data_IF_003521555004
#
_entry.id   IF_003521555004
#
_cell.length_a   1.000
_cell.length_b   1.000
_cell.length_c   1.000
_cell.angle_alpha   90.00
_cell.angle_beta   90.00
_cell.angle_gamma   90.00
#
_symmetry.space_group_name_H-M   'P 1'
#
loop_
_entity.id
_entity.type
_entity.pdbx_description
1 polymer ?
#
# COMPACT_ATOMS: atom_id res chain seq x y z
N UNK A 1 13.04 4.95 25.42
CA UNK A 1 12.02 4.16 25.47
C UNK A 1 10.86 4.76 23.97
N UNK A 2 11.27 4.19 23.00
CA UNK A 2 10.85 4.98 21.65
C UNK A 2 9.16 4.55 21.10
N UNK A 3 8.23 5.53 20.95
CA UNK A 3 7.25 5.29 20.45
C UNK A 3 6.91 5.34 19.13
N UNK A 4 6.57 4.14 18.43
CA UNK A 4 5.30 4.55 17.00
C UNK A 4 3.75 4.43 17.35
N UNK A 5 3.18 5.49 16.91
CA UNK A 5 1.86 5.45 16.75
C UNK A 5 1.33 5.57 15.25
N UNK A 6 0.65 4.29 14.54
CA UNK A 6 0.32 4.21 13.78
C UNK A 6 -0.95 4.08 13.09
N UNK A 7 -1.69 5.35 12.48
CA UNK A 7 -2.88 5.35 11.95
C UNK A 7 -3.34 4.44 10.68
N UNK A 8 -4.07 3.59 10.41
CA UNK A 8 -4.90 2.77 9.26
C UNK A 8 -6.49 3.06 9.35
N UNK A 9 -7.07 4.12 8.20
CA UNK A 9 -8.24 3.53 7.63
C UNK A 9 -8.27 3.03 6.95
N UNK A 10 -9.40 1.81 7.19
CA UNK A 10 -9.48 0.70 5.55
C UNK A 10 -11.15 0.33 5.75
N UNK A 11 -11.69 0.70 4.91
CA UNK A 11 -13.03 0.36 4.31
C UNK A 11 -13.43 -1.41 4.53
N UNK A 12 -14.24 -1.45 5.14
CA UNK A 12 -15.21 -2.67 5.58
C UNK A 12 -15.60 -2.54 3.82
N UNK A 13 -15.81 -3.70 2.85
CA UNK A 13 -16.82 -4.48 2.00
C UNK A 13 -17.07 -5.45 2.61
N UNK A 14 -18.33 -5.15 2.19
CA UNK A 14 -19.71 -6.03 2.14
C UNK A 14 -19.21 -6.98 3.32
N UNK A 15 -20.70 -7.14 4.49
CA UNK A 15 -21.01 -8.23 4.98
C UNK A 15 -21.79 -9.43 4.10
N UNK A 16 -21.04 -10.13 3.52
CA UNK A 16 -21.96 -11.55 3.38
C UNK A 16 -22.48 -12.00 4.58
N UNK A 17 -23.74 -11.96 4.90
CA UNK A 17 -24.59 -13.02 5.79
C UNK A 17 -24.47 -13.85 4.38
N UNK A 18 -24.37 -15.41 4.55
CA UNK A 18 -24.40 -16.23 4.07
C UNK A 18 -23.82 -17.67 4.87
N UNK A 19 -25.25 -17.90 5.22
CA UNK A 19 -24.74 -19.25 5.88
C UNK A 19 -23.96 -20.16 5.71
N UNK A 20 -23.83 -21.14 6.95
CA UNK A 20 -22.86 -21.73 7.14
C UNK A 20 -23.90 -23.35 5.90
N UNK A 21 -23.06 -23.94 5.29
CA UNK A 21 -23.23 -25.13 4.55
C UNK A 21 -22.08 -25.95 4.41
N UNK A 22 -22.06 -26.87 4.93
CA UNK A 22 -21.00 -28.08 4.73
C UNK A 22 -21.13 -28.73 3.25
N UNK A 23 -19.51 -28.71 2.89
CA UNK A 23 -19.86 -29.29 1.74
C UNK A 23 -18.41 -29.55 1.56
N UNK A 24 -17.87 -31.22 2.02
CA UNK A 24 -16.68 -31.99 1.66
C UNK A 24 -15.80 -32.08 0.42
N UNK A 25 -14.59 -32.32 0.68
CA UNK A 25 -13.38 -32.65 0.15
C UNK A 25 -13.69 -33.03 -1.30
N UNK A 26 -13.20 -33.43 -2.64
CA UNK A 26 -12.72 -34.30 -3.40
C UNK A 26 -11.33 -34.38 -3.59
N UNK A 27 -10.55 -35.49 -3.58
CA UNK A 27 -9.72 -36.17 -4.21
C UNK A 27 -8.50 -36.01 -5.22
N UNK A 28 -7.81 -36.12 -5.56
CA UNK A 28 -6.45 -35.86 -6.39
C UNK A 28 -7.23 -36.90 -7.87
N UNK A 29 -6.57 -36.36 -8.94
CA UNK A 29 -6.06 -37.74 -9.48
C UNK A 29 -6.64 -36.71 -10.88
N UNK A 30 -5.69 -36.37 -12.13
CA UNK A 30 -4.65 -37.26 -12.33
C UNK A 30 -3.59 -36.42 -13.76
N UNK A 31 -2.21 -36.62 -14.11
CA UNK A 31 -1.50 -36.03 -15.05
C UNK A 31 -1.54 -36.88 -16.11
N UNK A 32 -1.65 -36.62 -17.36
CA UNK A 32 -1.38 -37.02 -18.31
C UNK A 32 -0.97 -36.49 -19.60
N UNK A 33 0.22 -36.64 -20.47
CA UNK A 33 0.94 -36.04 -21.10
C UNK A 33 0.13 -36.29 -22.12
N UNK A 34 0.54 -35.16 -24.10
CA UNK A 34 0.61 -35.42 -25.13
C UNK A 34 1.49 -34.53 -25.83
N UNK A 35 1.99 -35.37 -26.77
CA UNK A 35 3.34 -34.25 -27.36
C UNK A 35 2.84 -34.08 -28.75
N UNK A 36 3.73 -33.41 -29.77
CA UNK A 36 3.85 -32.91 -30.86
C UNK A 36 3.13 -31.71 -31.45
N UNK A 37 3.83 -31.13 -32.55
CA UNK A 37 4.82 -31.23 -33.61
C UNK A 37 5.14 -29.60 -34.21
N UNK A 38 6.61 -29.33 -34.72
CA UNK A 38 7.03 -28.54 -35.27
C UNK A 38 6.32 -27.62 -36.62
N UNK A 39 6.40 -26.29 -37.02
CA UNK A 39 6.62 -26.46 -38.19
C UNK A 39 7.28 -24.80 -38.14
N UNK A 40 8.50 -24.97 -39.00
CA UNK A 40 9.01 -23.48 -39.31
C UNK A 40 8.72 -22.99 -40.87
N UNK A 41 8.54 -21.95 -41.03
CA UNK A 41 8.74 -21.29 -42.27
C UNK A 41 9.45 -19.66 -42.63
N UNK A 42 10.42 -19.17 -42.75
CA UNK A 42 10.74 -18.09 -43.12
C UNK A 42 10.08 -17.78 -44.57
N UNK A 43 9.73 -16.12 -44.64
CA UNK A 43 10.32 -14.95 -45.66
C UNK A 43 10.53 -13.77 -45.11
N UNK A 44 10.96 -13.28 -46.24
CA UNK A 44 10.94 -11.61 -45.93
C UNK A 44 10.81 -11.08 -47.18
N UNK A 45 10.64 -9.65 -47.17
CA UNK A 45 10.90 -8.50 -47.80
C UNK A 45 9.72 -7.20 -47.23
N UNK A 46 10.67 -6.34 -47.48
CA UNK A 46 9.92 -4.91 -47.17
C UNK A 46 10.40 -4.37 -49.46
N UNK A 47 10.34 -2.71 -49.48
CA UNK A 47 9.64 -2.05 -48.93
C UNK A 47 9.11 -1.42 -49.76
N UNK A 48 8.11 0.18 -49.09
CA UNK A 48 7.79 1.22 -49.84
C UNK A 48 7.77 2.20 -48.91
N UNK A 49 8.49 3.60 -49.57
CA UNK A 49 8.56 4.52 -48.93
C UNK A 49 7.54 5.55 -49.00
N UNK A 50 6.31 6.24 -48.16
CA UNK A 50 6.24 7.54 -48.63
C UNK A 50 6.05 8.55 -47.24
N UNK A 51 6.37 9.39 -47.81
CA UNK A 51 6.64 10.76 -46.46
C UNK A 51 5.34 11.22 -46.92
N UNK A 52 5.05 11.67 -45.37
CA UNK A 52 4.22 12.96 -45.02
C UNK A 52 4.30 13.47 -43.35
N UNK A 53 4.73 14.82 -43.71
CA UNK A 53 4.37 15.66 -43.24
C UNK A 53 3.87 15.61 -41.24
N UNK A 54 4.85 15.79 -40.24
CA UNK A 54 4.41 15.86 -38.83
C UNK A 54 5.20 16.54 -38.00
N UNK A 55 5.95 17.66 -38.20
CA UNK A 55 6.82 17.73 -36.42
C UNK A 55 6.20 19.32 -35.77
N UNK A 56 4.76 19.19 -35.64
CA UNK A 56 4.33 20.46 -34.42
C UNK A 56 3.68 19.64 -33.86
N UNK A 57 4.04 18.52 -33.15
CA UNK A 57 4.03 17.54 -31.87
C UNK A 57 5.30 18.00 -30.83
N UNK A 58 6.14 18.94 -30.38
CA UNK A 58 7.39 19.08 -29.86
C UNK A 58 6.29 20.08 -28.32
N UNK A 59 5.45 20.65 -28.53
CA UNK A 59 5.09 21.16 -27.49
C UNK A 59 3.61 20.77 -26.43
N UNK A 60 3.58 19.48 -26.33
CA UNK A 60 2.29 19.01 -25.41
C UNK A 60 3.08 18.12 -24.57
N UNK A 61 4.47 17.91 -24.13
CA UNK A 61 4.80 17.16 -22.78
C UNK A 61 4.86 17.76 -21.72
N UNK A 62 4.90 19.37 -22.12
CA UNK A 62 5.43 20.05 -20.99
C UNK A 62 3.91 20.99 -20.42
N UNK A 63 3.10 20.13 -19.25
CA UNK A 63 2.50 21.18 -18.33
C UNK A 63 1.21 20.09 -17.41
N UNK A 64 1.57 19.05 -17.39
CA UNK A 64 1.35 18.19 -16.33
C UNK A 64 1.87 18.74 -15.17
N UNK A 65 1.62 19.80 -14.79
CA UNK A 65 1.92 20.30 -13.62
C UNK A 65 2.27 18.77 -12.25
N UNK A 66 3.59 19.17 -11.90
CA UNK A 66 3.87 17.63 -10.94
C UNK A 66 3.33 18.18 -9.54
N UNK A 67 2.07 18.16 -9.68
CA UNK A 67 1.17 17.76 -8.89
C UNK A 67 2.13 17.02 -7.66
N UNK A 68 2.24 17.88 -6.39
CA UNK A 68 3.27 16.54 -5.68
C UNK A 68 2.67 15.61 -4.86
N UNK A 69 2.55 14.63 -5.04
CA UNK A 69 1.39 13.35 -4.93
C UNK A 69 0.72 13.12 -3.68
N UNK A 70 2.07 13.55 -2.75
CA UNK A 70 2.34 13.46 -1.01
C UNK A 70 2.49 15.14 -0.35
N UNK A 71 1.80 15.33 0.07
CA UNK A 71 2.11 17.35 0.13
C UNK A 71 2.01 17.33 1.94
N UNK A 72 1.83 18.78 1.79
CA UNK A 72 2.65 19.29 3.49
C UNK A 72 1.29 19.37 3.97
N UNK A 73 0.09 19.23 3.23
CA UNK A 73 -1.22 19.30 3.53
C UNK A 73 -1.66 17.94 4.25
N UNK A 74 -1.11 16.91 3.81
CA UNK A 74 -1.49 15.43 4.40
C UNK A 74 -0.84 15.46 5.91
N UNK A 75 0.43 16.13 5.79
CA UNK A 75 1.27 16.24 7.09
C UNK A 75 0.48 16.74 8.15
N UNK A 76 -0.16 17.92 7.51
CA UNK A 76 -0.60 18.66 8.58
C UNK A 76 -2.05 18.20 9.25
N UNK A 77 -2.58 16.99 8.09
CA UNK A 77 -3.77 16.41 8.37
C UNK A 77 -2.71 15.56 9.55
N UNK A 78 -1.87 14.68 9.69
CA UNK A 78 -1.08 13.64 10.35
C UNK A 78 -1.14 14.33 11.33
N UNK A 79 -0.56 15.35 11.69
CA UNK A 79 -0.38 16.57 13.19
C UNK A 79 -1.94 16.66 13.61
N UNK A 80 -2.93 17.12 12.70
CA UNK A 80 -4.06 17.49 13.66
C UNK A 80 -5.23 15.96 14.43
N UNK A 81 -4.58 14.80 13.82
CA UNK A 81 -5.14 13.33 13.98
C UNK A 81 -4.41 12.91 15.26
N UNK A 82 -3.16 13.74 15.09
CA UNK A 82 -2.37 13.13 16.72
C UNK A 82 -2.67 13.77 17.94
N UNK A 83 -2.92 15.22 17.69
CA UNK A 83 -3.52 15.99 18.73
C UNK A 83 -4.79 15.62 18.86
N UNK A 84 -5.85 16.58 18.10
CA UNK A 84 -7.41 16.34 18.26
C UNK A 84 -8.40 15.12 18.17
N UNK A 85 -7.67 14.65 17.00
CA UNK A 85 -8.03 13.31 16.96
C UNK A 85 -8.15 12.21 18.17
N UNK A 86 -7.27 12.40 19.18
CA UNK A 86 -7.46 11.63 20.35
C UNK A 86 -7.93 11.99 21.19
N UNK A 87 -8.39 12.98 21.57
CA UNK A 87 -8.96 13.42 22.85
C UNK A 87 -10.87 13.34 21.91
N UNK A 88 -10.98 13.49 20.69
CA UNK A 88 -12.36 13.67 20.83
C UNK A 88 -13.17 12.46 19.62
N UNK A 89 -12.19 11.27 19.57
CA UNK A 89 -12.68 10.46 19.41
C UNK A 89 -13.23 9.20 20.13
N UNK A 90 -14.59 8.55 20.47
CA UNK A 90 -14.71 7.72 21.40
C UNK A 90 -13.78 5.86 20.55
N UNK A 91 -12.86 5.89 21.11
CA UNK A 91 -11.24 4.79 20.74
C UNK A 91 -11.91 3.23 21.61
N UNK A 92 -12.42 2.32 20.63
CA UNK A 92 -12.69 0.74 21.48
C UNK A 92 -11.48 0.23 21.63
N UNK A 93 -10.81 -0.34 22.46
CA UNK A 93 -9.52 -1.17 22.77
C UNK A 93 -10.13 -2.19 21.97
N UNK A 94 -9.13 -2.93 21.25
CA UNK A 94 -8.95 -3.87 20.42
C UNK A 94 -7.79 -4.77 20.63
N UNK A 95 -6.30 -4.23 21.60
CA UNK A 95 -5.48 -5.09 21.55
C UNK A 95 -4.77 -4.43 22.79
N UNK A 96 -3.95 -5.15 23.76
CA UNK A 96 -3.23 -4.43 25.12
C UNK A 96 -2.13 -5.76 24.65
N UNK A 97 -1.01 -5.88 24.16
CA UNK A 97 -0.01 -7.02 24.96
C UNK A 97 1.22 -6.52 25.13
N UNK A 98 1.94 -6.94 26.00
CA UNK A 98 3.34 -6.31 26.51
C UNK A 98 4.34 -7.90 26.49
N UNK A 99 5.91 -7.47 26.25
CA UNK A 99 7.16 -8.44 26.69
C UNK A 99 8.11 -7.90 27.41
N UNK A 100 8.65 -7.97 27.50
CA UNK A 100 10.15 -7.49 28.10
C UNK A 100 10.45 -6.49 27.25
N UNK A 101 10.66 -6.09 26.10
CA UNK A 101 11.05 -4.97 25.07
C UNK A 101 10.19 -4.39 24.39
N UNK A 102 9.09 -4.87 24.51
CA UNK A 102 8.22 -4.70 23.36
C UNK A 102 6.49 -4.13 24.38
N UNK A 103 5.73 -2.91 23.83
CA UNK A 103 4.58 -2.95 24.29
C UNK A 103 3.80 -2.57 22.87
N UNK A 104 2.31 -2.78 22.51
CA UNK A 104 1.59 -2.98 21.58
C UNK A 104 0.23 -2.81 22.04
N UNK A 105 -0.27 -1.67 21.79
CA UNK A 105 -1.69 -1.33 22.33
C UNK A 105 -2.13 -1.15 20.70
N UNK A 106 -3.43 -1.43 20.42
CA UNK A 106 -4.52 -1.01 19.48
C UNK A 106 -5.98 -0.54 19.63
N UNK A 107 -6.58 0.40 19.12
CA UNK A 107 -7.59 0.84 19.37
C UNK A 107 -8.01 0.91 17.81
N UNK A 108 -10.15 1.25 17.52
CA UNK A 108 -10.84 1.14 16.72
C UNK A 108 -11.66 2.35 16.91
N UNK A 109 -12.19 3.00 16.10
CA UNK A 109 -13.21 3.49 16.02
C UNK A 109 -14.36 3.41 14.91
N UNK A 110 -15.31 3.99 15.01
CA UNK A 110 -16.19 3.56 14.00
C UNK A 110 -17.04 4.61 13.76
N UNK A 111 -16.72 5.48 13.08
CA UNK A 111 -17.29 6.85 12.71
C UNK A 111 -18.74 6.58 12.41
N UNK A 112 -19.85 7.38 12.31
CA UNK A 112 -20.86 7.43 11.79
C UNK A 112 -21.12 7.42 10.20
N UNK A 113 -20.09 8.28 9.61
CA UNK A 113 -20.57 8.10 8.22
C UNK A 113 -18.84 8.08 7.76
N UNK A 114 -18.76 6.85 7.54
CA UNK A 114 -16.96 6.64 6.53
C UNK A 114 -16.09 5.17 7.21
N UNK A 115 -15.09 4.97 6.67
CA UNK A 115 -14.56 3.83 6.86
C UNK A 115 -14.18 3.52 8.33
N UNK A 116 -14.21 2.32 8.90
CA UNK A 116 -13.19 2.20 10.16
C UNK A 116 -12.18 2.80 10.33
N UNK A 117 -11.38 3.46 11.75
CA UNK A 117 -10.20 3.81 11.43
C UNK A 117 -9.80 3.01 12.85
N UNK A 118 -8.51 2.80 12.44
CA UNK A 118 -7.56 1.96 13.20
C UNK A 118 -6.40 2.77 13.59
N UNK A 119 -5.83 3.00 15.28
CA UNK A 119 -4.76 3.39 15.53
C UNK A 119 -4.35 2.19 16.69
N UNK A 120 -2.97 2.37 15.91
CA UNK A 120 -1.86 1.68 16.91
C UNK A 120 -0.97 2.47 17.79
N UNK A 121 -0.30 1.83 18.81
CA UNK A 121 0.61 2.49 19.54
C UNK A 121 1.50 1.55 19.71
N UNK A 122 2.98 1.41 19.49
CA UNK A 122 4.04 0.49 19.41
C UNK A 122 4.96 1.51 20.50
N UNK A 123 5.40 0.94 21.56
CA UNK A 123 6.76 1.34 22.61
C UNK A 123 7.94 0.20 21.83
N UNK A 124 8.95 0.22 21.45
CA UNK A 124 10.34 -0.37 21.33
C UNK A 124 11.18 0.12 22.35
N UNK A 125 11.31 -0.96 23.36
CA UNK A 125 12.96 -0.72 24.44
C UNK A 125 13.98 -1.32 23.58
N UNK A 126 14.76 -0.49 23.65
CA UNK A 126 16.48 -0.94 22.86
C UNK A 126 16.38 -0.48 21.56
N UNK A 127 15.40 0.20 21.08
CA UNK A 127 15.42 0.66 19.70
C UNK A 127 15.52 2.08 19.21
N UNK A 128 16.46 2.31 18.45
CA UNK A 128 16.44 4.08 18.02
C UNK A 128 15.52 4.27 16.94
N UNK A 129 15.20 5.58 17.12
CA UNK A 129 13.97 6.02 16.20
C UNK A 129 14.41 5.97 14.32
N UNK A 130 15.57 5.64 14.19
CA UNK A 130 16.17 5.77 13.19
C UNK A 130 15.99 4.04 12.78
N UNK A 131 16.60 3.59 13.49
CA UNK A 131 16.23 1.52 13.08
C UNK A 131 14.48 1.69 12.68
N UNK A 132 13.88 1.72 14.06
CA UNK A 132 12.01 1.98 13.97
C UNK A 132 11.84 2.14 12.36
N UNK A 133 12.75 3.78 12.01
CA UNK A 133 11.95 4.14 10.32
C UNK A 133 12.35 3.14 9.21
N UNK A 134 13.29 3.05 9.34
CA UNK A 134 14.27 2.04 8.24
C UNK A 134 13.53 0.84 8.33
N UNK A 135 13.57 -0.04 9.56
CA UNK A 135 12.40 -0.92 9.68
C UNK A 135 11.08 -0.96 8.98
N UNK A 136 9.91 0.07 9.14
CA UNK A 136 8.82 0.53 8.49
C UNK A 136 8.86 0.69 7.16
N UNK A 137 10.05 1.77 6.11
CA UNK A 137 10.33 2.09 5.53
C UNK A 137 10.88 1.16 4.27
N UNK A 138 11.70 0.32 4.53
CA UNK A 138 12.20 -1.20 3.90
C UNK A 138 11.01 -2.21 3.16
N UNK A 139 10.83 -2.16 2.06
CA UNK A 139 9.56 -2.65 1.06
C UNK A 139 10.68 -4.33 0.70
N UNK A 140 12.11 -4.52 0.95
CA UNK A 140 12.27 -5.70 0.37
C UNK A 140 12.79 -6.37 1.69
N UNK A 141 12.43 -6.06 2.95
CA UNK A 141 12.65 -6.30 3.55
C UNK A 141 11.26 -7.03 4.50
N UNK A 142 10.60 -6.15 4.19
CA UNK A 142 9.12 -6.52 4.49
C UNK A 142 8.38 -8.08 4.20
N UNK A 143 8.57 -8.79 3.25
CA UNK A 143 8.12 -9.91 3.07
C UNK A 143 8.81 -11.23 3.89
N UNK A 144 10.12 -10.48 4.54
CA UNK A 144 10.35 -11.78 6.01
C UNK A 144 9.65 -11.67 7.11
N UNK A 145 8.37 -10.39 6.84
CA UNK A 145 7.78 -10.65 8.61
C UNK A 145 6.51 -10.05 8.20
N UNK A 146 5.65 -9.91 7.12
CA UNK A 146 4.61 -9.36 6.33
C UNK A 146 4.28 -10.54 5.56
N UNK A 147 3.58 -11.94 6.16
CA UNK A 147 3.39 -12.48 5.20
C UNK A 147 2.21 -12.27 4.61
N UNK A 148 1.25 -11.27 4.35
CA UNK A 148 0.52 -10.92 3.33
C UNK A 148 0.83 -9.82 2.20
N UNK A 149 2.08 -9.71 2.32
CA UNK A 149 2.80 -8.56 1.25
C UNK A 149 3.51 -10.15 0.37
N UNK A 150 2.74 -10.27 -0.77
CA UNK A 150 3.42 -10.97 -1.98
C UNK A 150 3.85 -10.66 -2.92
N UNK A 151 4.20 -9.06 -3.22
CA UNK A 151 4.66 -8.48 -3.77
C UNK A 151 5.09 -6.93 -4.01
N UNK A 152 6.08 -6.43 -3.74
CA UNK A 152 6.33 -5.23 -4.12
C UNK A 152 6.53 -4.71 -5.52
N UNK A 153 6.65 -3.25 -5.92
CA UNK A 153 7.07 -2.92 -6.48
C UNK A 153 7.33 -1.15 -6.40
N UNK A 154 8.66 -0.87 -6.91
CA UNK A 154 8.86 1.02 -6.84
C UNK A 154 8.49 1.14 -8.29
N UNK A 155 7.45 2.25 -8.32
CA UNK A 155 6.97 2.53 -9.06
C UNK A 155 7.74 3.93 -9.97
N UNK A 156 7.75 4.56 -8.87
CA UNK A 156 8.74 6.10 -9.01
C UNK A 156 9.45 6.63 -7.58
N UNK A 157 10.44 7.10 -7.39
CA UNK A 157 11.05 7.62 -6.31
C UNK A 157 11.89 9.44 -6.51
N UNK A 158 11.02 10.25 -6.62
CA UNK A 158 11.67 11.49 -6.26
C UNK A 158 12.12 12.01 -5.24
N UNK A 159 13.71 12.13 -5.30
CA UNK A 159 14.52 12.02 -5.05
C UNK A 159 14.52 13.54 -4.62
N UNK A 160 13.98 14.58 -5.09
CA UNK A 160 14.05 15.75 -4.54
C UNK A 160 13.09 16.09 -3.00
N UNK A 161 11.99 15.55 -3.24
CA UNK A 161 10.97 15.59 -2.05
C UNK A 161 10.99 14.27 -1.26
N UNK A 162 11.87 13.28 -1.94
CA UNK A 162 11.34 12.48 -0.64
C UNK A 162 10.18 11.14 -1.38
N UNK A 163 9.28 11.74 -2.00
CA UNK A 163 8.13 10.76 -2.41
C UNK A 163 8.35 9.70 -3.00
N UNK A 164 7.80 8.79 -2.44
CA UNK A 164 8.08 7.26 -3.59
C UNK A 164 6.56 6.85 -3.86
N UNK A 165 6.36 6.28 -4.85
CA UNK A 165 5.11 5.50 -5.51
C UNK A 165 5.41 4.38 -5.71
N UNK A 166 4.98 3.31 -4.57
CA UNK A 166 5.32 2.08 -4.69
C UNK A 166 3.38 0.97 -4.83
N UNK A 167 4.16 -0.08 -5.84
CA UNK A 167 2.64 -0.94 -5.82
C UNK A 167 3.06 -1.79 -5.34
N UNK A 168 1.53 -2.10 -4.04
CA UNK A 168 2.04 -3.27 -3.16
C UNK A 168 0.86 -4.38 -4.01
N UNK A 169 0.92 -6.12 -3.57
CA UNK A 169 0.27 -6.39 -3.77
C UNK A 169 -0.34 -7.49 -2.07
N UNK A 170 -1.20 -7.72 -1.58
CA UNK A 170 -1.27 -8.19 -0.88
C UNK A 170 -1.89 -9.28 -0.99
N UNK A 171 -1.98 -10.72 -0.48
CA UNK A 171 -2.55 -12.01 -0.04
C UNK A 171 -3.78 -11.80 0.80
N UNK A 172 -4.48 -12.23 0.58
CA UNK A 172 -5.92 -12.40 1.68
C UNK A 172 -6.57 -13.79 1.70
N UNK A 173 -7.13 -14.42 2.92
CA UNK A 173 -8.21 -16.02 2.50
C UNK A 173 -8.54 -15.91 1.94
N UNK A 174 -8.34 -17.07 1.11
CA UNK A 174 -9.21 -17.27 -0.45
C UNK A 174 -10.46 -17.39 -0.87
N UNK A 175 -10.93 -16.82 0.35
CA UNK A 175 -12.65 -16.45 0.49
C UNK A 175 -12.91 -14.79 0.04
N UNK A 176 -11.56 -13.86 0.23
CA UNK A 176 -11.26 -12.58 -0.33
C UNK A 176 -10.49 -12.93 -1.56
N UNK A 177 -10.55 -11.29 -2.61
CA UNK A 177 -9.65 -11.31 -3.52
C UNK A 177 -8.55 -11.23 -2.85
N UNK A 178 -7.34 -11.23 -3.58
CA UNK A 178 -6.19 -10.14 -2.96
C UNK A 178 -6.65 -8.84 -3.38
N UNK A 179 -5.19 -7.80 -2.64
CA UNK A 179 -5.83 -6.33 -2.58
C UNK A 179 -4.24 -5.90 -3.53
N UNK A 180 -5.00 -5.00 -4.52
CA UNK A 180 -3.81 -4.16 -4.82
C UNK A 180 -3.70 -2.87 -4.43
N UNK A 181 -2.41 -2.35 -4.29
CA UNK A 181 -2.48 -0.92 -3.46
C UNK A 181 -1.42 -0.13 -4.80
N UNK A 182 -1.85 0.64 -4.95
CA UNK A 182 -0.64 1.90 -5.62
C UNK A 182 -0.41 2.92 -4.66
N UNK A 183 0.34 3.11 -3.95
CA UNK A 183 0.42 4.09 -2.74
C UNK A 183 1.78 5.19 -3.03
N UNK A 184 1.41 6.83 -2.80
CA UNK A 184 2.35 7.53 -2.62
C UNK A 184 2.91 7.58 -0.95
N UNK A 185 3.92 7.46 -1.01
CA UNK A 185 4.46 7.82 0.38
C UNK A 185 5.91 8.92 1.37
N UNK A 186 5.63 9.12 1.76
CA UNK A 186 6.87 10.29 2.12
C UNK A 186 6.91 10.62 3.50
N UNK A 187 8.36 10.56 4.16
CA UNK A 187 8.79 10.80 5.33
C UNK A 187 9.39 12.08 5.46
N UNK A 188 8.48 12.45 6.59
CA UNK A 188 9.17 14.32 6.80
C UNK A 188 9.97 14.19 8.75
N UNK A 189 11.10 14.63 8.62
CA UNK A 189 11.84 14.67 9.60
C UNK A 189 11.96 16.27 10.73
N UNK A 190 11.59 15.93 11.49
CA UNK A 190 11.70 17.33 12.54
C UNK A 190 12.62 16.70 13.97
N UNK A 191 13.77 17.33 13.86
CA UNK A 191 14.35 16.93 15.47
C UNK A 191 14.53 15.28 15.19
N UNK A 192 14.32 14.37 16.47
CA UNK A 192 14.39 13.30 16.85
C UNK A 192 13.14 12.58 16.60
N UNK A 193 12.13 13.23 15.56
CA UNK A 193 10.70 12.33 15.09
C UNK A 193 10.77 12.14 13.69
N UNK A 194 10.34 11.36 12.99
CA UNK A 194 9.73 11.04 12.04
C UNK A 194 8.37 10.58 11.61
N UNK A 195 7.76 11.11 10.73
CA UNK A 195 6.15 11.64 10.37
C UNK A 195 6.16 10.98 9.06
N UNK A 196 5.21 10.04 9.12
CA UNK A 196 4.54 9.36 7.29
C UNK A 196 4.19 9.40 7.18
N UNK A 197 3.35 9.79 5.66
CA UNK A 197 2.27 9.65 5.29
C UNK A 197 2.46 8.43 4.06
N UNK A 198 1.48 7.91 3.74
CA UNK A 198 0.86 7.47 3.26
C UNK A 198 -0.55 6.89 2.39
N UNK A 199 -0.66 7.41 1.27
CA UNK A 199 -2.23 7.40 0.66
C UNK A 199 -2.17 6.61 -0.94
N UNK A 200 -3.70 6.36 -0.88
CA UNK A 200 -3.78 5.93 -2.27
C UNK A 200 -3.47 6.74 -3.50
N UNK A 201 -2.99 6.42 -4.71
CA UNK A 201 -2.95 7.29 -5.67
C UNK A 201 -3.24 6.85 -6.68
N UNK A 202 -3.51 7.47 -7.77
CA UNK A 202 -3.98 6.98 -8.90
C UNK A 202 -2.37 6.72 -9.92
N UNK A 203 -2.72 6.42 -10.88
CA UNK A 203 -1.18 5.72 -11.69
C UNK A 203 -1.92 5.04 -13.06
N UNK A 204 -1.97 5.74 -14.25
CA UNK A 204 -2.40 5.42 -14.91
C UNK A 204 -1.95 4.74 -16.41
N UNK A 205 -0.91 4.33 -15.93
CA UNK A 205 -0.02 3.27 -16.73
C UNK A 205 -0.13 1.87 -16.46
N UNK A 206 -0.57 1.72 -14.48
CA UNK A 206 -1.20 0.53 -14.22
C UNK A 206 -2.54 0.73 -13.86
N UNK A 207 -3.56 0.55 -14.86
CA UNK A 207 -4.97 0.20 -15.18
C UNK A 207 -5.94 -0.92 -14.06
N UNK A 208 -6.89 -0.21 -13.41
CA UNK A 208 -7.51 -1.40 -12.86
C UNK A 208 -8.17 -2.51 -13.32
N UNK A 209 -7.90 -3.58 -12.57
CA UNK A 209 -8.68 -4.72 -13.05
C UNK A 209 -9.25 -5.65 -11.76
N UNK A 210 -10.35 -6.42 -11.91
CA UNK A 210 -11.04 -7.15 -11.62
C UNK A 210 -10.35 -8.09 -10.57
N UNK A 211 -9.49 -8.72 -10.23
CA UNK A 211 -8.78 -9.46 -9.35
C UNK A 211 -6.94 -9.11 -9.71
N UNK A 212 -6.29 -8.92 -8.82
CA UNK A 212 -6.63 -8.02 -7.30
C UNK A 212 -7.22 -7.44 -7.34
N UNK A 213 -8.26 -6.99 -6.26
CA UNK A 213 -9.23 -5.40 -6.22
C UNK A 213 -8.38 -4.68 -6.10
N UNK A 214 -8.68 -3.76 -6.58
CA UNK A 214 -7.74 -1.84 -6.17
C UNK A 214 -8.25 -1.54 -5.35
N UNK A 215 -7.48 -1.53 -4.12
CA UNK A 215 -8.02 -0.43 -3.26
C UNK A 215 -7.46 1.26 -3.55
N UNK A 216 -8.55 1.81 -3.77
CA UNK A 216 -8.79 3.47 -4.45
C UNK A 216 -8.68 4.10 -3.06
N UNK A 217 -9.31 4.13 -2.15
CA UNK A 217 -9.51 4.94 -0.74
C UNK A 217 -8.28 4.24 -0.24
N UNK A 218 -7.38 4.71 0.11
CA UNK A 218 -6.44 4.42 1.23
C UNK A 218 -5.50 5.60 1.87
N UNK A 219 -5.43 5.60 2.93
CA UNK A 219 -4.56 7.19 4.07
C UNK A 219 -4.31 5.74 5.08
N UNK A 220 -2.72 5.95 5.77
CA UNK A 220 -2.15 4.99 6.63
C UNK A 220 -1.33 6.30 6.77
N UNK A 221 -0.99 6.49 8.01
CA UNK A 221 0.42 7.00 8.70
C UNK A 221 1.30 7.01 9.95
N UNK A 222 1.83 7.44 9.85
CA UNK A 222 2.83 6.79 11.58
C UNK A 222 4.25 7.97 12.26
N UNK A 223 3.81 8.04 12.85
CA UNK A 223 4.87 8.85 13.53
C UNK A 223 6.11 7.94 14.40
N UNK A 224 7.28 8.81 14.53
CA UNK A 224 8.30 7.83 15.22
C UNK A 224 8.61 8.91 16.29
N UNK A 225 8.83 8.72 17.64
CA UNK A 225 9.70 9.59 18.21
C UNK A 225 10.23 8.75 19.60
N UNK A 226 11.31 9.39 19.88
CA UNK A 226 12.07 9.05 21.09
C UNK A 226 11.17 9.44 22.68
#
# INVERSE_FOLDING_TARGET
RHSSTSYSGLRRLGSARGGFGSLSQPSRLDTKANKSTSGSASSQQTPVEESLQSDEVSRASETVREQEIVTENDLEHLLQLLEVGNATREWQSMMDKTTPNMTYQAWRHEPETGPVVYRSRTIFEDASPDIVRDFFWDDEFRPKWDFMLANFKTLDDDTRTGTMIVHWRKKFPFFCSDREYIIGRRIWESGNKYYCVTKGVPYPALPKRDKPRRVELYFSSWVIRA
#
